data_IF_178070896960
#
_entry.id   IF_178070896960
#
_cell.length_a   1.000
_cell.length_b   1.000
_cell.length_c   1.000
_cell.angle_alpha   90.00
_cell.angle_beta   90.00
_cell.angle_gamma   90.00
#
_symmetry.space_group_name_H-M   'P 1'
#
loop_
_entity.id
_entity.type
_entity.pdbx_description
1 polymer ?
#
# COMPACT_ATOMS: atom_id res chain seq x y z
N UNK A 1 -15.71 15.32 -1.35
CA UNK A 1 -13.99 15.34 -0.91
C UNK A 1 -14.20 14.18 -0.91
N UNK A 2 -13.32 13.22 -1.06
CA UNK A 2 -12.91 11.74 -0.70
C UNK A 2 -12.54 11.40 0.37
N UNK A 3 -13.44 11.32 1.98
CA UNK A 3 -12.72 10.87 3.02
C UNK A 3 -11.94 9.87 3.19
N UNK A 4 -10.99 10.18 2.99
CA UNK A 4 -9.72 8.70 3.24
C UNK A 4 -9.18 9.01 4.26
N UNK A 5 -9.34 7.67 5.20
CA UNK A 5 -9.15 7.62 6.48
C UNK A 5 -7.42 8.36 6.70
N UNK A 6 -6.83 8.07 6.47
CA UNK A 6 -5.40 8.58 7.23
C UNK A 6 -5.45 9.73 6.18
N UNK A 7 -6.41 11.03 6.09
CA UNK A 7 -6.81 12.46 6.15
C UNK A 7 -5.85 13.10 4.85
N UNK A 8 -4.72 12.60 4.17
CA UNK A 8 -4.44 12.80 3.43
C UNK A 8 -4.37 12.10 1.70
N UNK A 9 -4.13 13.05 0.31
CA UNK A 9 -3.72 11.83 -0.90
C UNK A 9 -2.50 11.05 -0.50
N UNK A 10 -2.46 9.81 -1.07
CA UNK A 10 -0.69 9.61 -1.40
C UNK A 10 0.55 10.15 -2.38
N UNK A 11 1.57 9.89 -1.53
CA UNK A 11 2.20 10.19 -1.90
C UNK A 11 3.44 8.97 -3.13
N UNK A 12 3.74 9.64 -3.77
CA UNK A 12 4.55 8.78 -4.77
C UNK A 12 5.34 7.38 -4.19
N UNK A 13 6.17 7.82 -3.12
CA UNK A 13 6.39 7.58 -1.83
C UNK A 13 6.17 6.08 -1.42
N UNK A 14 4.76 6.26 -1.16
CA UNK A 14 3.62 5.05 -0.32
C UNK A 14 4.07 4.18 -1.38
N UNK A 15 3.82 4.28 -2.82
CA UNK A 15 4.07 3.15 -3.25
C UNK A 15 5.31 2.06 -3.18
N UNK A 16 6.25 3.22 -3.74
CA UNK A 16 7.50 3.06 -3.85
C UNK A 16 8.09 1.86 -2.35
N UNK A 17 7.86 2.26 -1.56
CA UNK A 17 8.10 1.57 -0.28
C UNK A 17 7.26 0.59 0.01
N UNK A 18 5.85 -0.11 -0.41
CA UNK A 18 5.18 -1.17 -0.44
C UNK A 18 6.46 -1.79 -1.70
N UNK A 19 6.43 -1.70 -2.38
CA UNK A 19 7.43 -2.03 -3.33
C UNK A 19 8.61 -2.46 -3.12
N UNK A 20 9.47 -1.62 -2.72
CA UNK A 20 10.61 -2.22 -1.64
C UNK A 20 10.50 -2.99 -1.08
N UNK A 21 9.51 -2.87 0.21
CA UNK A 21 9.53 -3.96 1.05
C UNK A 21 8.75 -5.55 -0.16
N UNK A 22 7.95 -5.32 -0.71
CA UNK A 22 7.73 -5.98 -1.36
C UNK A 22 9.49 -7.26 -2.04
N UNK A 23 10.19 -6.42 -2.44
CA UNK A 23 11.17 -6.86 -3.00
C UNK A 23 12.38 -7.24 -2.18
N UNK A 24 11.65 -7.08 -0.90
CA UNK A 24 12.78 -7.34 0.29
C UNK A 24 12.91 -9.00 0.23
N UNK A 25 13.70 -9.17 1.50
CA UNK A 25 13.74 -10.75 2.31
C UNK A 25 12.75 -11.08 3.06
N UNK A 26 11.63 -10.05 3.60
CA UNK A 26 10.66 -9.91 4.33
C UNK A 26 9.66 -10.70 3.84
N UNK A 27 9.48 -10.60 2.13
CA UNK A 27 8.22 -11.43 1.81
C UNK A 27 8.57 -12.23 1.06
N UNK A 28 9.65 -12.96 1.10
CA UNK A 28 9.62 -14.36 0.68
C UNK A 28 8.70 -14.94 0.55
N UNK A 29 7.66 -15.22 1.15
CA UNK A 29 6.61 -16.06 1.47
C UNK A 29 5.22 -15.42 1.11
N UNK A 30 5.12 -14.08 0.35
CA UNK A 30 4.04 -13.54 -0.22
C UNK A 30 4.08 -13.74 -1.69
N UNK A 31 3.19 -13.97 -2.22
CA UNK A 31 2.80 -14.54 -3.72
C UNK A 31 1.32 -14.76 -4.09
N UNK A 32 1.08 -14.40 -5.35
CA UNK A 32 -0.13 -13.74 -5.78
C UNK A 32 -1.26 -12.77 -5.31
N UNK A 33 -0.47 -12.22 -4.00
CA UNK A 33 -1.68 -11.15 -3.23
C UNK A 33 -2.01 -9.70 -4.23
N UNK A 34 -3.01 -9.30 -4.24
CA UNK A 34 -3.32 -7.93 -4.29
C UNK A 34 -2.99 -6.91 -2.80
N UNK A 35 -2.35 -5.63 -3.10
CA UNK A 35 -2.55 -5.01 -1.52
C UNK A 35 -2.67 -3.71 -1.92
N UNK A 36 -3.85 -3.16 -1.02
CA UNK A 36 -4.10 -1.60 -1.00
C UNK A 36 -3.14 -0.73 -1.01
N UNK A 37 -2.87 -0.14 -0.83
CA UNK A 37 -1.56 1.53 -0.47
C UNK A 37 -3.01 2.46 -1.18
N UNK A 38 -3.98 3.01 -0.39
CA UNK A 38 -5.18 3.69 -1.03
C UNK A 38 -5.92 4.76 0.19
N UNK A 39 -4.86 4.93 1.38
CA UNK A 39 -5.13 5.74 2.85
C UNK A 39 -6.29 4.99 3.28
N UNK A 40 -6.73 3.40 2.99
CA UNK A 40 -8.07 3.50 3.92
C UNK A 40 -9.35 3.42 2.80
N UNK A 41 -8.94 3.55 1.56
CA UNK A 41 -10.36 4.26 0.45
C UNK A 41 -11.03 2.48 0.60
N UNK A 42 -10.53 1.74 0.37
CA UNK A 42 -11.32 0.18 0.21
C UNK A 42 -10.94 -0.60 1.08
N UNK A 43 -11.93 -0.91 2.13
CA UNK A 43 -11.63 -1.87 2.89
C UNK A 43 -12.62 -3.09 2.68
N UNK A 44 -12.20 -4.55 2.98
CA UNK A 44 -12.28 -5.65 3.06
C UNK A 44 -12.12 -6.33 4.23
#
# INVERSE_FOLDING_TARGET
NANIPIGRANEPEDIAEMAVFLAGPGSRNITGQAFNVDGGLVMH
#
